data_IF_045656639960
#
_entry.id   IF_045656639960
#
_cell.length_a   1.000
_cell.length_b   1.000
_cell.length_c   1.000
_cell.angle_alpha   90.00
_cell.angle_beta   90.00
_cell.angle_gamma   90.00
#
_symmetry.space_group_name_H-M   'P 1'
#
loop_
_entity.id
_entity.type
_entity.pdbx_description
1 polymer ?
#
# COMPACT_ATOMS: atom_id res chain seq x y z
N UNK A 1 -17.15 24.37 4.34
CA UNK A 1 -15.55 23.94 4.12
C UNK A 1 -15.74 23.27 5.20
N UNK A 2 -15.98 21.66 5.45
CA UNK A 2 -15.17 21.09 6.79
C UNK A 2 -13.84 20.30 6.55
N UNK A 3 -13.09 21.01 6.96
CA UNK A 3 -11.50 20.72 7.52
C UNK A 3 -11.52 19.32 8.24
N UNK A 4 -11.19 18.32 7.42
CA UNK A 4 -10.76 16.82 7.79
C UNK A 4 -9.85 16.91 9.07
N UNK A 5 -9.78 17.09 10.56
CA UNK A 5 -8.88 17.39 11.41
C UNK A 5 -8.05 15.62 11.05
N UNK A 6 -6.74 16.20 10.79
CA UNK A 6 -5.58 15.37 9.76
C UNK A 6 -5.48 15.09 11.49
N UNK A 7 -5.72 13.57 12.27
CA UNK A 7 -5.16 13.58 13.69
C UNK A 7 -4.04 13.32 13.35
N UNK A 8 -3.11 13.46 14.16
CA UNK A 8 -2.14 12.74 14.57
C UNK A 8 -2.12 10.86 14.56
N UNK A 9 -1.83 10.33 13.42
CA UNK A 9 -1.91 8.76 13.83
C UNK A 9 -1.05 8.71 14.56
N UNK A 10 -1.21 7.58 15.68
CA UNK A 10 -0.18 6.66 16.77
C UNK A 10 0.52 6.26 16.05
N UNK A 11 1.94 6.13 16.01
CA UNK A 11 2.84 5.48 15.26
C UNK A 11 2.56 4.11 16.67
N UNK A 12 2.76 3.04 15.71
CA UNK A 12 2.48 1.61 16.04
C UNK A 12 4.37 1.02 15.82
N UNK A 13 4.44 0.10 16.83
CA UNK A 13 5.34 -0.06 17.02
C UNK A 13 5.14 -1.07 16.24
N UNK A 14 6.52 -1.94 15.30
CA UNK A 14 5.96 -3.03 14.02
C UNK A 14 6.95 -3.82 14.75
N UNK A 15 6.05 -5.43 14.70
CA UNK A 15 7.37 -6.03 14.99
C UNK A 15 8.03 -6.38 13.61
N UNK A 16 8.68 -7.89 13.57
CA UNK A 16 9.24 -8.69 12.27
C UNK A 16 8.77 -8.17 11.05
N UNK A 17 9.23 -8.14 9.92
CA UNK A 17 9.18 -8.39 8.71
C UNK A 17 7.87 -9.43 8.40
N UNK A 18 6.80 -9.62 7.82
CA UNK A 18 6.14 -10.53 7.79
C UNK A 18 5.86 -10.63 6.06
N UNK A 19 5.94 -12.05 5.49
CA UNK A 19 6.18 -12.28 4.41
C UNK A 19 4.63 -12.13 3.82
N UNK A 20 4.33 -12.09 2.71
CA UNK A 20 2.74 -11.74 2.02
C UNK A 20 2.51 -13.14 1.25
N UNK A 21 2.48 -14.19 1.53
CA UNK A 21 2.21 -15.82 1.18
C UNK A 21 0.86 -15.58 1.24
N UNK A 22 0.25 -15.16 1.59
CA UNK A 22 -1.34 -16.22 1.72
C UNK A 22 -1.95 -15.19 0.46
N UNK A 23 -2.03 -13.80 0.24
CA UNK A 23 -3.29 -13.31 -0.58
C UNK A 23 -2.28 -11.51 -1.12
N UNK A 24 -2.36 -11.15 -2.32
CA UNK A 24 -2.41 -9.85 -2.60
C UNK A 24 -2.81 -8.88 -1.53
N UNK A 25 -4.14 -9.24 -0.85
CA UNK A 25 -4.19 -8.44 0.46
C UNK A 25 -3.29 -7.84 1.26
N UNK A 26 -2.67 -9.53 1.83
CA UNK A 26 -1.88 -9.19 2.84
C UNK A 26 -0.24 -8.45 2.33
N UNK A 27 -0.54 -8.12 1.16
CA UNK A 27 0.60 -7.22 0.36
C UNK A 27 1.07 -5.87 0.99
N UNK A 28 -0.82 -5.54 0.85
CA UNK A 28 -1.11 -4.10 0.92
C UNK A 28 -1.74 -3.87 2.43
N UNK A 29 -1.82 -5.29 2.98
CA UNK A 29 -1.84 -4.44 5.04
C UNK A 29 -0.74 -4.06 5.55
N UNK A 30 0.46 -5.07 5.26
CA UNK A 30 2.06 -4.95 5.65
C UNK A 30 2.42 -3.81 4.95
N UNK A 31 2.01 -3.26 3.83
CA UNK A 31 2.60 -1.98 3.13
C UNK A 31 1.89 -0.81 4.14
N UNK A 32 0.54 -0.70 4.42
CA UNK A 32 0.01 0.66 4.79
C UNK A 32 0.19 0.03 6.20
N UNK A 33 0.77 -0.71 7.31
CA UNK A 33 1.47 -0.78 8.39
C UNK A 33 2.77 -0.35 8.34
N UNK A 34 3.40 -0.56 7.57
CA UNK A 34 4.75 0.13 7.20
C UNK A 34 4.80 1.32 7.16
N UNK A 35 4.35 1.91 6.32
CA UNK A 35 3.80 3.51 5.76
C UNK A 35 3.46 4.32 7.34
N UNK A 36 2.21 3.99 7.83
CA UNK A 36 2.09 4.66 9.17
C UNK A 36 3.20 4.27 10.08
N UNK A 37 3.82 3.76 10.28
CA UNK A 37 5.00 3.78 11.00
C UNK A 37 5.87 3.81 11.03
N UNK A 38 5.63 4.46 9.58
CA UNK A 38 7.08 5.83 9.38
C UNK A 38 8.52 4.60 9.15
N UNK A 39 8.22 3.60 8.52
CA UNK A 39 9.00 2.34 8.21
C UNK A 39 9.74 2.22 6.55
N UNK A 40 9.86 3.24 5.96
CA UNK A 40 9.71 3.41 4.44
C UNK A 40 10.31 2.34 3.86
N UNK A 41 11.51 1.59 4.34
CA UNK A 41 12.62 0.63 3.87
C UNK A 41 11.51 -0.63 3.93
N UNK A 42 10.79 -0.81 4.90
CA UNK A 42 9.71 -2.04 5.42
C UNK A 42 9.04 -1.76 4.33
N UNK A 43 7.87 -0.73 3.95
CA UNK A 43 7.04 -0.62 3.18
C UNK A 43 7.48 -0.82 1.59
N UNK A 44 9.14 -0.33 1.04
CA UNK A 44 9.34 -0.64 0.15
C UNK A 44 9.58 -2.10 -0.28
N UNK A 45 9.94 -3.15 1.06
CA UNK A 45 10.06 -4.34 1.16
C UNK A 45 9.45 -5.44 0.57
N UNK A 46 7.39 -4.54 0.21
CA UNK A 46 6.19 -5.25 -0.17
C UNK A 46 6.20 -4.63 -1.55
N UNK A 47 7.14 -4.41 -2.30
CA UNK A 47 7.05 -3.81 -3.41
C UNK A 47 8.04 -4.99 -4.43
N UNK A 48 7.33 -5.01 -5.99
CA UNK A 48 8.45 -6.06 -6.61
C UNK A 48 9.28 -5.21 -7.09
N UNK A 49 10.49 -5.69 -7.33
CA UNK A 49 12.64 -5.41 -7.43
C UNK A 49 12.40 -4.52 -8.68
N UNK A 50 11.63 -4.70 -9.57
CA UNK A 50 11.14 -4.16 -10.91
C UNK A 50 10.80 -2.74 -10.68
N UNK A 51 10.09 -2.55 -9.45
CA UNK A 51 9.42 -0.79 -9.48
C UNK A 51 9.74 -0.27 -8.15
N UNK A 52 10.87 -1.20 -7.01
CA UNK A 52 11.63 -0.24 -5.98
C UNK A 52 11.92 0.33 -6.21
N UNK A 53 13.11 0.85 -7.19
CA UNK A 53 14.08 1.90 -7.71
C UNK A 53 12.93 3.18 -7.19
N UNK A 54 12.06 3.22 -8.42
CA UNK A 54 10.69 4.11 -8.96
C UNK A 54 10.00 4.68 -7.75
N UNK A 55 9.63 3.74 -6.62
CA UNK A 55 8.79 4.19 -5.66
C UNK A 55 9.69 4.75 -4.54
N UNK A 56 11.02 4.35 -4.19
CA UNK A 56 11.59 4.69 -3.26
C UNK A 56 11.86 6.31 -3.10
N UNK A 57 11.99 7.49 -4.15
CA UNK A 57 11.76 8.55 -4.29
C UNK A 57 10.88 9.68 -4.02
N UNK A 58 9.84 8.37 -4.38
CA UNK A 58 8.46 8.97 -3.80
C UNK A 58 8.49 9.04 -2.47
N UNK A 59 8.92 8.09 -1.91
CA UNK A 59 8.76 7.72 -0.34
C UNK A 59 9.09 8.50 0.29
N UNK A 60 10.87 8.80 -0.02
CA UNK A 60 11.72 9.90 0.63
C UNK A 60 10.89 11.29 0.84
N UNK A 61 9.81 11.43 -0.23
CA UNK A 61 9.65 12.84 -0.29
C UNK A 61 8.14 12.57 0.56
N UNK A 62 7.85 11.89 1.12
CA UNK A 62 6.75 11.70 1.84
C UNK A 62 7.39 11.77 3.17
N UNK A 63 8.38 10.70 3.42
CA UNK A 63 9.10 11.22 4.55
C UNK A 63 9.41 12.96 4.77
N UNK A 64 10.11 13.03 4.07
CA UNK A 64 10.67 14.64 4.12
C UNK A 64 9.32 16.19 4.38
N UNK A 65 8.35 15.64 3.95
CA UNK A 65 7.47 16.39 4.12
C UNK A 65 6.26 16.42 5.07
N UNK A 66 6.36 14.96 5.91
CA UNK A 66 6.14 14.44 6.71
C UNK A 66 3.99 14.19 6.05
N UNK A 67 3.90 14.36 5.16
CA UNK A 67 2.67 13.50 4.53
C UNK A 67 2.75 11.62 4.02
N UNK A 68 1.68 11.45 4.10
CA UNK A 68 1.26 9.88 3.82
C UNK A 68 0.69 9.70 2.18
N UNK A 69 1.76 8.42 2.08
CA UNK A 69 0.68 8.30 0.69
C UNK A 69 -0.53 8.09 0.35
N UNK A 70 -1.33 9.09 -0.84
CA UNK A 70 -2.65 9.31 -0.74
C UNK A 70 -3.23 7.58 -0.87
N UNK A 71 -2.90 6.10 -1.59
CA UNK A 71 -3.53 4.65 -1.04
C UNK A 71 -3.43 4.64 0.52
N UNK A 72 -2.28 4.58 1.25
CA UNK A 72 -2.46 4.72 2.36
C UNK A 72 -3.06 5.06 3.33
N UNK A 73 -3.62 6.64 3.01
CA UNK A 73 -4.74 7.46 3.87
C UNK A 73 -5.80 7.16 3.33
N UNK A 74 -6.14 6.25 2.06
CA UNK A 74 -7.40 5.67 1.56
C UNK A 74 -7.89 4.31 2.10
N UNK A 75 -6.54 4.07 2.51
CA UNK A 75 -7.11 2.32 3.08
C UNK A 75 -7.04 2.57 4.55
N UNK A 76 -7.05 3.20 5.21
CA UNK A 76 -6.87 3.61 6.73
C UNK A 76 -8.59 4.26 6.92
N UNK A 77 -8.80 5.34 5.81
CA UNK A 77 -9.91 6.01 6.13
C UNK A 77 -11.35 5.56 4.92
N UNK A 78 -10.88 5.01 4.11
CA UNK A 78 -12.24 4.48 3.20
C UNK A 78 -12.58 2.91 3.56
N UNK A 79 -12.61 2.35 1.99
CA UNK A 79 -13.31 0.98 1.43
C UNK A 79 -12.11 0.40 0.93
N UNK A 80 -11.44 -0.94 0.97
CA UNK A 80 -10.61 -1.57 0.35
C UNK A 80 -11.41 -2.70 -0.14
N UNK A 81 -11.81 -2.63 -1.58
CA UNK A 81 -12.40 -3.73 -2.18
C UNK A 81 -11.63 -5.16 -2.25
N UNK A 82 -12.68 -6.32 -2.72
CA UNK A 82 -11.55 -7.60 -2.82
C UNK A 82 -10.78 -7.75 -3.89
N UNK A 83 -10.41 -8.73 -3.64
CA UNK A 83 -9.24 -9.44 -4.97
C UNK A 83 -9.58 -10.02 -6.03
N UNK A 84 -9.45 -8.91 -6.93
CA UNK A 84 -9.90 -9.55 -8.24
C UNK A 84 -8.39 -10.09 -9.39
N UNK A 85 -8.84 -11.19 -10.11
CA UNK A 85 -7.80 -11.38 -10.90
C UNK A 85 -8.04 -10.55 -12.37
N UNK A 86 -6.96 -9.25 -12.32
CA UNK A 86 -7.27 -8.43 -13.37
C UNK A 86 -6.45 -9.18 -14.99
N UNK A 87 -5.53 -9.79 -14.92
CA UNK A 87 -4.96 -10.14 -15.97
C UNK A 87 -4.58 -11.87 -15.71
N UNK A 88 -5.61 -12.63 -15.77
CA UNK A 88 -5.30 -13.96 -15.68
C UNK A 88 -3.97 -14.60 -16.23
N UNK A 89 -3.22 -14.34 -17.59
CA UNK A 89 -2.54 -15.03 -18.44
C UNK A 89 -1.19 -14.89 -17.65
N UNK A 90 -1.23 -13.60 -17.11
CA UNK A 90 -0.03 -12.70 -16.89
C UNK A 90 0.04 -13.19 -15.17
N UNK A 91 -1.31 -13.49 -14.06
CA UNK A 91 -0.82 -13.75 -12.94
C UNK A 91 -1.29 -12.50 -11.80
N UNK A 92 -1.43 -11.48 -12.97
CA UNK A 92 -1.79 -10.22 -11.85
C UNK A 92 -3.02 -9.82 -11.60
N UNK A 93 -3.34 -9.37 -10.21
CA UNK A 93 -4.11 -9.41 -9.44
C UNK A 93 -4.57 -7.87 -8.76
N UNK A 94 -5.87 -7.54 -9.08
CA UNK A 94 -6.17 -6.17 -8.93
C UNK A 94 -6.63 -6.01 -7.47
N UNK A 95 -6.66 -4.72 -6.85
CA UNK A 95 -7.40 -4.53 -5.33
C UNK A 95 -7.77 -2.85 -5.76
N UNK A 96 -8.84 -2.50 -5.08
CA UNK A 96 -9.13 -0.93 -5.54
C UNK A 96 -9.00 -0.39 -4.04
N UNK A 97 -8.96 0.77 -4.03
CA UNK A 97 -8.87 1.37 -2.64
C UNK A 97 -9.82 2.96 -2.44
N UNK A 98 -11.10 2.68 -1.96
CA UNK A 98 -11.68 3.94 -2.50
C UNK A 98 -11.60 4.86 -1.32
N UNK A 99 -11.18 6.06 -1.50
CA UNK A 99 -10.89 6.90 -0.20
C UNK A 99 -12.72 7.53 0.36
N UNK A 100 -12.90 7.76 1.37
CA UNK A 100 -13.94 7.85 2.31
C UNK A 100 -14.63 9.24 1.31
N UNK A 101 -15.94 8.87 0.83
CA UNK A 101 -17.06 9.88 0.63
C UNK A 101 -16.33 10.49 -1.60
N UNK A 102 -15.44 9.26 -1.92
CA UNK A 102 -15.48 9.60 -2.82
C UNK A 102 -16.07 7.87 -3.94
N UNK A 103 -16.47 7.96 -5.22
CA UNK A 103 -16.21 7.02 -6.22
C UNK A 103 -15.14 6.11 -7.03
N UNK A 104 -14.62 7.51 -7.16
CA UNK A 104 -13.35 6.80 -7.49
C UNK A 104 -12.05 6.12 -6.60
N UNK A 105 -11.41 4.98 -7.24
CA UNK A 105 -10.47 4.40 -6.05
C UNK A 105 -9.21 4.62 -6.63
N UNK A 106 -8.32 4.37 -6.28
CA UNK A 106 -6.96 3.75 -6.76
C UNK A 106 -7.05 2.68 -6.88
N UNK A 107 -6.36 2.04 -7.89
CA UNK A 107 -5.99 0.35 -8.47
C UNK A 107 -4.93 0.01 -8.52
N UNK A 108 -4.82 -0.94 -7.67
CA UNK A 108 -3.37 -1.36 -7.23
C UNK A 108 -3.31 -3.21 -7.58
N UNK A 109 -2.01 -2.66 -8.37
CA UNK A 109 -1.95 -4.27 -8.95
C UNK A 109 -0.52 -4.98 -7.96
N UNK A 110 -0.95 -6.37 -8.19
CA UNK A 110 -0.27 -7.46 -7.44
C UNK A 110 0.27 -8.39 -8.17
N UNK A 111 1.29 -8.98 -7.98
CA UNK A 111 1.57 -10.31 -8.87
C UNK A 111 2.34 -11.32 -7.03
N UNK A 112 2.43 -12.77 -8.16
CA UNK A 112 3.23 -13.65 -7.31
C UNK A 112 4.83 -13.58 -7.60
N UNK A 113 5.81 -13.41 -6.81
CA UNK A 113 7.12 -13.30 -6.69
C UNK A 113 7.65 -13.72 -5.81
N UNK A 114 8.81 -14.91 -5.93
CA UNK A 114 9.72 -15.31 -5.21
C UNK A 114 9.10 -15.87 -3.51
N UNK A 115 8.11 -16.27 -3.80
CA UNK A 115 7.37 -17.21 -2.92
C UNK A 115 6.15 -16.19 -2.60
N UNK A 116 5.92 -14.98 -2.54
CA UNK A 116 4.89 -13.75 -1.92
C UNK A 116 4.32 -13.43 -3.00
N UNK A 117 3.64 -12.56 -2.36
CA UNK A 117 2.35 -11.45 -3.61
C UNK A 117 3.34 -10.17 -3.36
N UNK A 118 3.66 -9.22 -4.03
CA UNK A 118 4.22 -8.02 -4.08
C UNK A 118 3.23 -6.86 -4.89
N UNK A 119 3.42 -5.42 -4.13
CA UNK A 119 3.21 -4.77 -5.04
C UNK A 119 3.92 -4.41 -6.58
N UNK A 120 3.02 -4.30 -7.56
CA UNK A 120 3.30 -4.32 -8.50
C UNK A 120 3.81 -2.27 -9.21
N UNK A 121 2.08 -2.28 -8.91
CA UNK A 121 1.99 -1.01 -9.64
C UNK A 121 0.82 -0.28 -8.32
N UNK A 122 0.87 0.79 -8.58
CA UNK A 122 -0.39 1.91 -7.53
C UNK A 122 -1.03 3.10 -8.17
#
# INVERSE_FOLDING_TARGET
QSSVENKPITKKELGPRLAATDSPRAALDYFAEAMQAGNYERALSYFSESVKDSYSESFKEYEEKGIQHPVVTAYFSGTVGEVELAQPKSGIYEIRVIPQGQTNGYSLYFFFENGEFVIWEL
#
